data_IF_287318516168
#
_entry.id   IF_287318516168
#
_cell.length_a   1.000
_cell.length_b   1.000
_cell.length_c   1.000
_cell.angle_alpha   90.00
_cell.angle_beta   90.00
_cell.angle_gamma   90.00
#
_symmetry.space_group_name_H-M   'P 1'
#
loop_
_entity.id
_entity.type
_entity.pdbx_description
1 polymer ?
#
# COMPACT_ATOMS: atom_id res chain seq x y z
N UNK A 1 -12.45 13.18 6.22
CA UNK A 1 -12.90 13.22 4.43
C UNK A 1 -12.21 14.30 3.98
N UNK A 2 -11.36 14.11 3.51
CA UNK A 2 -10.84 15.36 2.48
C UNK A 2 -11.15 14.91 0.78
N UNK A 3 -12.59 16.65 0.81
CA UNK A 3 -12.73 16.30 -0.36
C UNK A 3 -11.91 16.63 -1.23
N UNK A 4 -12.11 16.04 -2.67
CA UNK A 4 -11.80 16.43 -4.15
C UNK A 4 -11.78 18.06 -4.46
N UNK A 5 -10.72 18.49 -4.69
CA UNK A 5 -10.99 20.04 -5.23
C UNK A 5 -10.70 19.59 -6.77
N UNK A 6 -11.94 20.49 -7.43
CA UNK A 6 -12.00 20.34 -8.62
C UNK A 6 -12.10 22.15 -9.28
N UNK A 7 -11.31 21.93 -10.44
CA UNK A 7 -11.09 23.22 -10.83
C UNK A 7 -12.19 22.97 -12.54
N UNK A 8 -13.27 23.77 -13.00
CA UNK A 8 -13.50 23.72 -13.82
C UNK A 8 -15.44 23.25 -13.82
N UNK A 9 -15.80 22.84 -15.06
CA UNK A 9 -17.35 22.32 -14.68
C UNK A 9 -17.14 20.63 -15.04
N UNK A 10 -16.64 20.53 -13.63
CA UNK A 10 -17.36 19.08 -13.41
C UNK A 10 -18.58 18.90 -13.08
N UNK A 11 -19.04 17.54 -13.60
CA UNK A 11 -20.80 17.24 -13.55
C UNK A 11 -20.19 15.48 -13.27
N UNK A 12 -21.05 14.79 -12.51
CA UNK A 12 -21.06 13.64 -11.55
C UNK A 12 -22.51 12.98 -12.69
N UNK A 13 -21.58 11.98 -12.81
CA UNK A 13 -23.06 11.12 -14.09
C UNK A 13 -23.34 9.73 -13.10
N UNK A 14 -24.43 9.75 -12.54
CA UNK A 14 -24.99 8.45 -11.70
C UNK A 14 -25.72 7.67 -12.47
N UNK A 15 -25.70 6.32 -11.81
CA UNK A 15 -27.03 4.74 -12.16
C UNK A 15 -26.43 3.92 -13.28
N UNK A 16 -25.00 3.80 -13.08
CA UNK A 16 -23.84 2.81 -14.24
C UNK A 16 -23.60 1.91 -12.95
N UNK A 17 -24.38 1.50 -11.99
CA UNK A 17 -23.71 0.10 -10.97
C UNK A 17 -22.66 -0.81 -11.73
N UNK A 18 -22.65 -1.30 -12.44
CA UNK A 18 -22.10 -2.06 -13.19
C UNK A 18 -20.96 -1.84 -14.03
N UNK A 19 -20.89 -0.42 -14.19
CA UNK A 19 -19.54 0.16 -15.30
C UNK A 19 -19.05 1.21 -14.32
N UNK A 20 -19.12 1.62 -13.16
CA UNK A 20 -18.48 2.70 -12.22
C UNK A 20 -18.43 2.43 -10.97
N UNK A 21 -17.40 2.78 -10.27
CA UNK A 21 -17.00 2.59 -8.64
C UNK A 21 -18.20 3.05 -7.89
N UNK A 22 -18.95 2.69 -7.11
CA UNK A 22 -20.20 2.99 -6.81
C UNK A 22 -20.98 3.44 -7.60
N UNK A 23 -21.47 3.11 -8.86
CA UNK A 23 -22.41 3.65 -10.07
C UNK A 23 -22.50 4.76 -10.25
N UNK A 24 -21.00 5.59 -9.80
CA UNK A 24 -20.44 6.93 -10.41
C UNK A 24 -19.52 7.33 -11.46
N UNK A 25 -19.99 7.88 -11.85
CA UNK A 25 -18.41 8.67 -12.08
C UNK A 25 -18.01 10.68 -13.07
N UNK A 26 -17.33 10.74 -12.57
CA UNK A 26 -17.24 12.54 -12.82
C UNK A 26 -16.27 13.00 -14.09
N UNK A 27 -16.89 14.03 -15.11
CA UNK A 27 -16.74 14.50 -16.11
C UNK A 27 -16.60 15.54 -16.03
N UNK A 28 -15.59 16.04 -16.95
CA UNK A 28 -15.09 17.50 -17.36
C UNK A 28 -14.36 17.42 -18.53
N UNK A 29 -14.97 18.75 -19.35
CA UNK A 29 -14.69 19.41 -20.70
C UNK A 29 -13.76 20.46 -20.50
N UNK A 30 -12.15 20.67 -20.78
CA UNK A 30 -12.11 21.84 -21.25
C UNK A 30 -10.53 21.61 -20.82
N UNK A 31 -9.47 22.04 -21.68
CA UNK A 31 -7.88 21.71 -21.45
C UNK A 31 -7.21 23.05 -20.18
N UNK A 32 -7.11 22.25 -19.17
CA UNK A 32 -6.47 23.03 -18.09
C UNK A 32 -7.33 23.26 -16.81
N UNK A 33 -8.26 22.09 -17.06
CA UNK A 33 -9.08 22.14 -15.72
C UNK A 33 -8.33 20.87 -15.03
N UNK A 34 -9.06 20.54 -14.17
CA UNK A 34 -8.07 19.54 -12.98
C UNK A 34 -8.99 19.45 -12.29
N UNK A 35 -8.60 17.80 -11.69
CA UNK A 35 -9.02 17.60 -9.86
C UNK A 35 -7.74 17.30 -9.06
N UNK A 36 -7.68 17.65 -7.85
CA UNK A 36 -6.52 17.49 -6.85
C UNK A 36 -7.45 17.10 -5.63
N UNK A 37 -6.89 16.17 -5.08
CA UNK A 37 -6.85 15.44 -3.93
C UNK A 37 -5.57 15.07 -2.86
N UNK A 38 -5.73 15.32 -1.74
CA UNK A 38 -4.64 15.16 -0.57
C UNK A 38 -4.92 14.02 -0.18
N UNK A 39 -4.17 12.83 0.29
CA UNK A 39 -4.49 11.80 0.86
C UNK A 39 -3.14 11.25 2.00
N UNK A 40 -3.30 10.38 2.73
CA UNK A 40 -1.81 10.17 3.71
C UNK A 40 -1.56 8.60 3.10
N UNK A 41 -0.54 8.34 3.34
CA UNK A 41 -0.19 6.46 2.68
C UNK A 41 1.11 6.46 1.59
N UNK A 42 1.00 5.63 1.37
CA UNK A 42 2.53 5.12 0.64
C UNK A 42 2.47 4.99 -1.18
N UNK A 43 0.89 5.24 -1.27
CA UNK A 43 0.50 5.14 -2.76
C UNK A 43 -0.50 5.63 -2.92
N UNK A 44 -0.72 5.69 -4.32
CA UNK A 44 -2.24 6.03 -5.07
C UNK A 44 -2.34 5.08 -6.91
N UNK A 45 -3.37 5.08 -6.83
CA UNK A 45 -4.47 4.59 -8.35
C UNK A 45 -5.25 5.24 -8.45
N UNK A 46 -5.01 5.59 -10.13
CA UNK A 46 -5.99 6.30 -10.24
C UNK A 46 -6.92 5.58 -11.40
N UNK A 47 -8.21 5.84 -11.16
CA UNK A 47 -9.27 4.78 -12.06
C UNK A 47 -10.07 5.88 -13.33
N UNK A 48 -10.30 5.49 -14.09
CA UNK A 48 -11.02 6.43 -15.02
C UNK A 48 -11.50 5.56 -16.30
N UNK A 49 -12.96 5.96 -17.09
CA UNK A 49 -13.30 5.19 -18.28
C UNK A 49 -12.32 5.82 -19.47
N UNK A 50 -11.98 4.62 -20.30
CA UNK A 50 -11.09 5.06 -21.18
C UNK A 50 -11.95 5.36 -22.36
N UNK A 51 -11.87 5.94 -23.37
CA UNK A 51 -12.93 6.10 -24.63
C UNK A 51 -12.32 7.02 -25.84
N UNK A 52 -12.51 6.65 -27.27
CA UNK A 52 -11.93 7.62 -28.38
C UNK A 52 -12.46 9.19 -27.68
N UNK A 53 -13.75 9.45 -27.01
CA UNK A 53 -13.40 10.88 -26.90
C UNK A 53 -12.42 11.45 -25.95
N UNK A 54 -12.22 10.91 -25.63
CA UNK A 54 -11.53 11.85 -23.93
C UNK A 54 -9.89 11.51 -24.34
N UNK A 55 -9.41 12.92 -23.84
CA UNK A 55 -8.08 13.76 -23.94
C UNK A 55 -7.27 12.64 -23.07
N UNK A 56 -6.15 13.40 -22.68
CA UNK A 56 -5.65 12.91 -21.87
C UNK A 56 -5.20 13.30 -20.62
N UNK A 57 -4.82 13.04 -19.29
CA UNK A 57 -4.38 13.89 -17.95
C UNK A 57 -3.05 14.06 -17.75
N UNK A 58 -2.60 15.21 -17.83
CA UNK A 58 -1.01 14.93 -17.05
C UNK A 58 -1.11 14.96 -15.18
N UNK A 59 -0.88 13.78 -14.72
CA UNK A 59 -0.71 13.70 -13.39
C UNK A 59 0.40 14.33 -12.73
N UNK A 60 0.11 14.98 -11.68
CA UNK A 60 1.12 15.51 -10.69
C UNK A 60 1.49 14.73 -9.56
N UNK A 61 2.34 14.22 -8.56
CA UNK A 61 2.05 14.18 -7.18
C UNK A 61 2.97 14.95 -6.59
N UNK A 62 2.72 15.52 -5.64
CA UNK A 62 4.09 16.31 -4.39
C UNK A 62 4.17 17.67 -5.42
N UNK A 63 3.57 18.46 -6.61
CA UNK A 63 3.70 19.45 -7.59
C UNK A 63 4.08 18.56 -8.77
N UNK A 64 5.55 17.54 -8.55
CA UNK A 64 6.09 16.79 -9.55
C UNK A 64 5.71 16.23 -10.92
N UNK A 65 5.68 16.40 -11.76
CA UNK A 65 5.27 16.03 -13.22
C UNK A 65 5.56 14.55 -13.30
N UNK A 66 4.28 13.49 -13.39
CA UNK A 66 4.86 11.99 -13.54
C UNK A 66 4.63 12.01 -14.96
N UNK A 67 3.99 12.79 -16.32
CA UNK A 67 3.84 12.92 -17.49
C UNK A 67 2.41 12.58 -17.72
N UNK A 68 2.27 12.94 -18.78
CA UNK A 68 0.96 12.67 -19.44
C UNK A 68 0.04 11.37 -19.73
N UNK A 69 -1.02 10.90 -19.52
CA UNK A 69 -1.65 9.45 -19.65
C UNK A 69 -2.73 9.93 -20.68
N UNK A 70 -2.59 9.02 -21.73
CA UNK A 70 -4.02 8.64 -22.52
C UNK A 70 -5.15 7.94 -21.83
N UNK A 71 -6.14 8.63 -21.71
CA UNK A 71 -7.67 8.02 -21.92
C UNK A 71 -8.40 7.60 -22.87
N UNK A 72 -7.26 7.57 -23.83
CA UNK A 72 -7.62 6.82 -25.45
C UNK A 72 -8.39 5.31 -25.36
N UNK A 73 -9.26 4.78 -25.84
CA UNK A 73 -9.99 3.58 -25.63
C UNK A 73 -10.76 2.84 -26.71
N UNK A 74 -10.94 1.90 -26.80
CA UNK A 74 -11.83 1.42 -27.76
C UNK A 74 -13.55 2.06 -27.35
N UNK A 75 -13.57 2.10 -26.23
CA UNK A 75 -15.32 2.80 -25.97
C UNK A 75 -16.15 2.27 -25.76
N UNK A 76 -16.29 0.46 -25.77
CA UNK A 76 -16.99 -0.17 -25.12
C UNK A 76 -16.25 -1.89 -24.43
N UNK A 77 -16.46 -1.29 -22.97
CA UNK A 77 -16.12 -2.22 -22.20
C UNK A 77 -14.88 -1.58 -21.60
N UNK A 78 -14.33 -0.46 -21.77
CA UNK A 78 -12.74 -0.03 -21.36
C UNK A 78 -13.29 1.03 -20.22
N UNK A 79 -14.16 0.34 -18.90
CA UNK A 79 -14.46 1.38 -17.81
C UNK A 79 -13.90 1.18 -16.90
N UNK A 80 -13.73 1.19 -15.59
CA UNK A 80 -12.52 1.33 -14.69
C UNK A 80 -11.16 1.01 -14.71
N UNK A 81 -10.71 1.61 -15.42
CA UNK A 81 -9.38 1.48 -16.25
C UNK A 81 -8.13 1.86 -15.37
N UNK A 82 -7.20 1.53 -15.03
CA UNK A 82 -6.26 2.23 -14.42
C UNK A 82 -5.41 2.80 -15.38
N UNK A 83 -5.58 4.28 -15.04
CA UNK A 83 -4.75 5.13 -16.03
C UNK A 83 -3.55 5.56 -15.24
N UNK A 84 -3.29 5.27 -13.85
CA UNK A 84 -2.05 6.05 -13.20
C UNK A 84 -1.71 5.08 -11.80
N UNK A 85 -0.61 4.27 -11.58
CA UNK A 85 -0.03 4.12 -10.56
C UNK A 85 1.18 4.38 -9.76
N UNK A 86 0.94 4.56 -8.24
CA UNK A 86 2.56 5.01 -7.93
C UNK A 86 2.33 4.57 -6.79
N UNK A 87 3.67 3.12 -6.09
CA UNK A 87 3.26 2.42 -4.92
C UNK A 87 4.71 2.81 -4.04
N UNK A 88 5.34 3.66 -4.29
CA UNK A 88 6.26 3.45 -3.92
C UNK A 88 6.83 5.45 -2.97
N UNK A 89 5.65 6.32 -2.57
CA UNK A 89 5.98 7.36 -2.08
C UNK A 89 6.35 6.56 -0.19
N UNK A 90 6.83 8.07 -0.07
CA UNK A 90 6.85 7.63 1.73
C UNK A 90 5.48 8.03 2.51
N UNK A 91 5.82 7.23 3.60
CA UNK A 91 4.57 6.67 3.94
C UNK A 91 4.48 8.87 5.25
N UNK A 92 3.45 9.33 4.17
CA UNK A 92 3.02 10.66 5.00
C UNK A 92 1.42 10.81 4.00
N UNK A 93 1.50 12.28 3.86
CA UNK A 93 0.78 13.71 3.51
C UNK A 93 1.03 13.71 1.88
N UNK A 94 0.84 13.19 0.79
CA UNK A 94 0.61 13.46 -0.14
C UNK A 94 -0.31 14.33 -1.04
N UNK A 95 -0.34 14.73 -2.27
CA UNK A 95 -1.04 15.94 -3.09
C UNK A 95 -1.02 14.91 -4.64
N UNK A 96 -2.16 14.62 -5.19
CA UNK A 96 -2.60 14.19 -6.56
C UNK A 96 -3.10 15.44 -7.20
N UNK A 97 -2.77 15.59 -8.21
CA UNK A 97 -3.10 16.51 -9.38
C UNK A 97 -3.59 16.16 -10.67
N UNK A 98 -4.26 15.99 -11.29
CA UNK A 98 -4.72 15.61 -12.27
C UNK A 98 -5.35 16.58 -13.50
N UNK A 99 -4.32 17.13 -14.22
CA UNK A 99 -4.67 18.40 -15.30
C UNK A 99 -5.28 17.96 -16.66
N UNK A 100 -6.44 17.99 -17.12
CA UNK A 100 -7.10 17.86 -18.36
C UNK A 100 -5.85 18.56 -19.66
N UNK A 101 -5.56 17.90 -20.48
CA UNK A 101 -4.36 18.10 -21.83
C UNK A 101 -5.10 17.58 -22.72
N UNK A 102 -5.31 18.77 -23.79
CA UNK A 102 -5.24 18.31 -25.07
C UNK A 102 -4.55 16.85 -25.92
N UNK A 103 -5.79 16.17 -26.24
CA UNK A 103 -4.94 14.69 -26.97
C UNK A 103 -6.27 14.32 -28.43
N UNK A 104 -5.59 14.64 -29.30
CA UNK A 104 -6.17 14.46 -30.76
C UNK A 104 -7.73 15.02 -30.77
N UNK A 105 -7.04 16.11 -30.64
CA UNK A 105 -8.44 17.24 -30.84
C UNK A 105 -9.28 16.69 -29.38
N UNK A 106 -9.47 16.50 -28.27
CA UNK A 106 -10.48 16.02 -27.69
C UNK A 106 -10.04 16.87 -26.07
N UNK A 107 -10.67 17.35 -25.35
CA UNK A 107 -10.31 17.91 -24.12
C UNK A 107 -11.18 17.49 -23.09
N UNK A 108 -12.03 16.35 -23.40
CA UNK A 108 -12.83 15.73 -22.24
C UNK A 108 -12.04 14.68 -21.33
N UNK A 109 -12.10 14.88 -19.79
CA UNK A 109 -11.63 13.72 -18.99
C UNK A 109 -12.52 13.22 -18.00
N UNK A 110 -12.30 12.35 -17.38
CA UNK A 110 -13.11 11.94 -16.44
C UNK A 110 -12.10 11.14 -14.95
N UNK A 111 -13.10 11.28 -13.88
CA UNK A 111 -12.45 10.23 -12.71
C UNK A 111 -13.64 9.25 -12.44
N UNK A 112 -13.69 7.51 -12.29
CA UNK A 112 -14.26 7.61 -11.68
C UNK A 112 -13.94 6.93 -10.11
N UNK A 113 -12.72 6.73 -9.83
CA UNK A 113 -12.07 6.18 -8.23
C UNK A 113 -10.76 6.58 -8.46
N UNK A 114 -10.37 7.00 -6.82
CA UNK A 114 -8.99 6.85 -6.65
C UNK A 114 -8.65 5.61 -5.63
N UNK A 115 -7.69 4.83 -5.32
CA UNK A 115 -7.31 3.83 -4.77
C UNK A 115 -6.08 4.28 -3.71
N UNK A 116 -6.15 4.77 -2.35
CA UNK A 116 -5.34 5.02 -1.81
C UNK A 116 -4.44 3.40 -0.81
N UNK A 117 -3.47 3.29 -1.19
CA UNK A 117 -2.14 2.58 -0.53
C UNK A 117 -1.61 3.38 0.90
N UNK A 118 -2.27 2.75 2.01
CA UNK A 118 -1.88 2.88 2.76
C UNK A 118 -0.58 2.13 3.57
N UNK A 119 0.56 2.19 4.63
CA UNK A 119 1.17 1.33 4.87
C UNK A 119 0.33 0.05 4.98
N UNK A 120 0.77 -1.39 5.09
CA UNK A 120 0.33 -2.10 5.75
C UNK A 120 0.57 -2.00 7.28
N UNK A 121 -0.30 -1.79 8.14
CA UNK A 121 0.19 -1.55 10.08
C UNK A 121 0.88 -2.90 10.20
N UNK A 122 2.16 -1.98 9.98
CA UNK A 122 3.08 -3.23 10.84
C UNK A 122 1.95 -3.74 11.91
N UNK A 123 1.29 -4.94 12.09
CA UNK A 123 0.79 -5.57 13.34
C UNK A 123 2.36 -5.61 13.92
N UNK A 124 2.22 -4.85 14.92
CA UNK A 124 3.61 -5.04 15.36
C UNK A 124 3.81 -6.52 16.15
N UNK A 125 4.66 -7.34 15.66
CA UNK A 125 4.39 -8.61 16.29
C UNK A 125 4.78 -8.94 17.51
N UNK A 126 3.39 -9.29 18.47
CA UNK A 126 3.80 -9.29 19.68
C UNK A 126 4.98 -10.65 20.44
N UNK A 127 5.82 -9.92 20.45
CA UNK A 127 7.09 -10.63 21.04
C UNK A 127 6.89 -10.73 22.58
N UNK A 128 6.07 -10.56 23.35
CA UNK A 128 6.26 -10.35 25.01
C UNK A 128 6.64 -12.02 25.28
N UNK A 129 6.04 -13.01 24.35
CA UNK A 129 5.82 -14.65 24.94
C UNK A 129 7.45 -14.93 24.40
N UNK A 130 7.91 -14.50 23.12
CA UNK A 130 9.42 -14.70 23.06
C UNK A 130 10.00 -13.99 23.96
N UNK A 131 10.12 -12.83 24.18
CA UNK A 131 11.00 -11.94 25.51
C UNK A 131 10.60 -12.53 27.03
N UNK A 132 10.25 -13.61 27.33
CA UNK A 132 9.74 -14.24 28.70
C UNK A 132 10.40 -15.28 28.51
N UNK A 133 10.37 -16.19 27.69
CA UNK A 133 11.43 -17.38 27.01
C UNK A 133 12.45 -17.16 27.20
N UNK A 134 13.16 -16.59 25.90
CA UNK A 134 14.37 -15.48 26.46
C UNK A 134 14.98 -14.70 27.86
N UNK A 135 14.16 -14.23 28.19
CA UNK A 135 14.73 -14.21 29.83
C UNK A 135 14.60 -15.22 30.71
N UNK A 136 14.13 -15.89 30.84
CA UNK A 136 14.18 -17.62 31.67
C UNK A 136 15.31 -18.15 31.08
N UNK A 137 15.21 -18.31 29.95
CA UNK A 137 16.29 -19.35 29.59
C UNK A 137 17.86 -18.79 29.21
N UNK A 138 18.07 -17.34 29.70
CA UNK A 138 19.21 -16.93 29.76
C UNK A 138 19.71 -16.87 31.56
N UNK A 139 18.65 -17.00 32.29
CA UNK A 139 19.17 -17.74 33.47
C UNK A 139 20.08 -18.90 33.89
N UNK A 140 19.94 -20.12 32.93
CA UNK A 140 20.35 -21.42 32.75
C UNK A 140 21.94 -21.19 32.78
N UNK A 141 22.60 -22.31 33.23
CA UNK A 141 24.30 -22.10 33.73
C UNK A 141 24.54 -23.31 32.87
N UNK A 142 25.58 -23.18 32.24
CA UNK A 142 26.23 -24.22 31.48
C UNK A 142 26.52 -25.51 32.66
N UNK A 143 27.31 -24.86 33.28
CA UNK A 143 28.29 -26.05 34.11
C UNK A 143 26.96 -27.25 34.70
N UNK A 144 25.37 -26.72 34.35
CA UNK A 144 24.58 -27.49 35.02
C UNK A 144 24.20 -29.33 34.24
N UNK A 145 24.61 -28.56 32.79
CA UNK A 145 24.50 -29.46 31.37
C UNK A 145 25.48 -30.09 31.08
N UNK A 146 24.79 -31.45 30.42
CA UNK A 146 25.73 -32.23 29.45
C UNK A 146 26.39 -31.38 28.19
N UNK A 147 27.37 -30.98 27.72
CA UNK A 147 28.19 -30.26 26.82
C UNK A 147 27.51 -30.41 25.45
N UNK A 148 27.33 -31.27 25.06
CA UNK A 148 26.37 -31.61 23.65
C UNK A 148 25.11 -30.91 24.02
N UNK A 149 24.52 -31.35 25.02
CA UNK A 149 23.13 -30.60 25.24
C UNK A 149 23.13 -29.00 25.01
N UNK A 150 23.59 -28.13 25.79
CA UNK A 150 24.02 -27.15 26.25
C UNK A 150 24.37 -26.50 24.95
N UNK A 151 25.06 -27.34 23.67
CA UNK A 151 25.97 -26.09 22.86
C UNK A 151 24.40 -26.40 21.58
N UNK A 152 23.62 -27.58 21.75
CA UNK A 152 21.86 -27.83 21.31
C UNK A 152 21.37 -26.53 21.80
N UNK A 153 21.06 -26.57 22.62
CA UNK A 153 20.15 -24.92 23.46
C UNK A 153 20.86 -23.93 22.93
N UNK A 154 22.08 -23.54 23.01
CA UNK A 154 22.62 -22.59 22.70
C UNK A 154 22.07 -21.68 21.55
N UNK A 155 22.12 -22.98 20.04
CA UNK A 155 22.43 -22.60 19.17
C UNK A 155 20.42 -21.90 18.81
N UNK A 156 19.66 -22.81 19.30
CA UNK A 156 18.31 -22.47 19.28
C UNK A 156 18.31 -21.15 19.94
N UNK A 157 18.56 -20.80 21.62
CA UNK A 157 18.57 -19.67 21.71
C UNK A 157 19.20 -18.43 20.98
N UNK A 158 20.41 -18.32 20.74
CA UNK A 158 20.79 -17.11 19.67
C UNK A 158 19.90 -17.27 18.37
N UNK A 159 19.13 -17.97 17.67
CA UNK A 159 18.18 -18.17 16.65
C UNK A 159 17.21 -17.33 17.27
N UNK A 160 16.74 -17.49 18.62
CA UNK A 160 15.09 -16.73 19.03
C UNK A 160 16.00 -15.24 19.53
N UNK A 161 16.97 -14.93 19.70
CA UNK A 161 17.10 -13.70 20.08
C UNK A 161 17.34 -12.96 18.54
N UNK A 162 18.10 -13.61 17.76
CA UNK A 162 17.97 -12.83 16.17
C UNK A 162 16.49 -12.74 15.75
N UNK A 163 15.94 -13.81 15.98
CA UNK A 163 14.23 -13.19 15.70
C UNK A 163 13.69 -12.26 16.43
N UNK A 164 13.70 -12.06 17.94
CA UNK A 164 13.30 -10.95 18.94
C UNK A 164 13.89 -9.57 18.28
N UNK A 165 15.30 -9.36 18.03
CA UNK A 165 15.60 -7.95 17.46
C UNK A 165 15.68 -7.84 15.92
N UNK A 166 14.87 -8.62 15.34
CA UNK A 166 14.85 -8.89 13.81
C UNK A 166 12.95 -7.62 13.74
N UNK A 167 13.06 -6.66 13.17
CA UNK A 167 11.90 -5.57 13.02
C UNK A 167 10.99 -6.23 12.31
N UNK A 168 11.08 -6.83 11.01
CA UNK A 168 10.68 -7.42 10.00
C UNK A 168 10.02 -8.90 10.48
N UNK A 169 10.25 -9.49 11.40
CA UNK A 169 10.02 -10.77 12.02
C UNK A 169 8.60 -10.77 12.13
N UNK A 170 8.22 -12.18 10.94
CA UNK A 170 7.01 -12.37 11.13
C UNK A 170 6.07 -12.89 12.05
N UNK A 171 5.28 -12.89 12.59
CA UNK A 171 4.16 -13.66 13.66
C UNK A 171 4.52 -15.33 13.48
N UNK A 172 4.39 -15.85 12.42
CA UNK A 172 4.90 -16.77 12.46
C UNK A 172 7.00 -18.06 12.83
N UNK A 173 7.28 -16.70 12.52
CA UNK A 173 8.66 -16.61 12.70
C UNK A 173 8.98 -16.68 14.27
N UNK A 174 7.83 -15.59 15.26
CA UNK A 174 8.27 -15.55 16.81
C UNK A 174 7.46 -17.08 16.81
N UNK A 175 6.46 -17.60 16.69
CA UNK A 175 5.99 -18.42 17.12
C UNK A 175 6.58 -19.62 17.12
N UNK A 176 7.32 -19.57 16.09
CA UNK A 176 8.48 -20.79 15.84
C UNK A 176 9.41 -20.88 16.77
N UNK A 177 9.87 -19.93 16.72
CA UNK A 177 11.07 -19.20 17.92
C UNK A 177 10.41 -19.27 19.31
N UNK A 178 9.70 -18.97 19.94
CA UNK A 178 9.20 -19.36 21.09
C UNK A 178 8.95 -21.43 21.62
N UNK A 179 8.05 -21.97 20.39
CA UNK A 179 8.25 -23.09 19.99
C UNK A 179 9.66 -24.29 20.51
N UNK A 180 10.44 -23.49 19.66
CA UNK A 180 11.92 -24.50 19.14
C UNK A 180 12.79 -23.98 21.02
N UNK A 181 12.62 -22.89 21.13
CA UNK A 181 13.20 -22.40 22.61
C UNK A 181 12.61 -23.32 23.73
N UNK A 182 11.52 -23.44 23.59
CA UNK A 182 10.73 -24.14 24.92
C UNK A 182 11.31 -25.40 24.44
N UNK A 183 11.02 -26.06 23.57
CA UNK A 183 11.52 -27.71 23.31
C UNK A 183 13.23 -27.97 23.64
N UNK A 184 14.13 -26.91 22.97
CA UNK A 184 15.46 -26.46 23.44
C UNK A 184 15.34 -26.81 25.14
N UNK A 185 15.04 -26.17 25.89
CA UNK A 185 15.10 -25.80 27.75
C UNK A 185 14.45 -27.23 27.86
N UNK A 186 13.26 -27.60 27.33
CA UNK A 186 12.86 -29.24 27.91
C UNK A 186 14.38 -30.33 27.55
N UNK A 187 14.77 -30.66 26.47
CA UNK A 187 15.92 -31.35 25.75
C UNK A 187 17.30 -31.07 26.71
N UNK A 188 17.41 -30.22 27.52
CA UNK A 188 18.80 -30.07 28.60
C UNK A 188 18.94 -30.84 29.77
#
# INVERSE_FOLDING_TARGET
NDAITWSGNWSTWAGEADRHHGGTKTECNGAGNYFEYSFNGTGIEVYVQKHANFAALEVFIDGESQGVKSMNGSGSGDDQQLLFSKKDLENGQHTIRCVIVEERGKNQANLDYLKIFTPTESTEVDKAELQRNITMASKLVETAYAPEKWQAFKAVYNRAVQVMNDDDATEAQVENAVNELAEAVIAL
#
